data_IF_826911095423
#
_entry.id   IF_826911095423
#
_cell.length_a   1.000
_cell.length_b   1.000
_cell.length_c   1.000
_cell.angle_alpha   90.00
_cell.angle_beta   90.00
_cell.angle_gamma   90.00
#
_symmetry.space_group_name_H-M   'P 1'
#
loop_
_entity.id
_entity.type
_entity.pdbx_description
1 polymer ?
#
# COMPACT_ATOMS: atom_id res chain seq x y z
N UNK A 1 17.06 18.78 -10.27
CA UNK A 1 16.64 19.64 -8.48
C UNK A 1 16.29 17.74 -8.52
N UNK A 2 16.84 17.25 -7.46
CA UNK A 2 16.01 15.83 -7.04
C UNK A 2 15.29 16.40 -6.33
N UNK A 3 14.15 15.69 -6.59
CA UNK A 3 12.69 16.12 -5.88
C UNK A 3 12.46 15.67 -4.56
N UNK A 4 12.66 16.17 -3.19
CA UNK A 4 12.60 15.73 -2.61
C UNK A 4 10.86 15.37 -1.85
N UNK A 5 11.10 13.75 -1.32
CA UNK A 5 10.13 12.94 -0.88
C UNK A 5 9.49 13.75 -0.34
N UNK A 6 7.95 14.32 0.09
CA UNK A 6 7.32 14.95 0.65
C UNK A 6 6.63 13.92 1.79
N UNK A 7 7.41 13.52 3.01
CA UNK A 7 7.12 12.87 3.56
C UNK A 7 5.64 13.05 4.70
N UNK A 8 5.05 14.20 4.29
CA UNK A 8 3.74 14.93 5.07
C UNK A 8 2.73 14.22 4.21
N UNK A 9 3.21 14.74 3.49
CA UNK A 9 1.92 14.14 2.08
C UNK A 9 1.96 12.51 2.10
N UNK A 10 2.95 12.20 2.73
CA UNK A 10 3.27 10.70 2.34
C UNK A 10 2.39 9.71 3.47
N UNK A 11 2.40 10.07 4.75
CA UNK A 11 1.85 10.12 6.22
C UNK A 11 0.29 10.41 5.62
N UNK A 12 -0.12 11.19 4.86
CA UNK A 12 -1.60 11.53 4.89
C UNK A 12 -1.91 10.68 3.93
N UNK A 13 -1.51 10.52 2.99
CA UNK A 13 -1.72 9.39 2.00
C UNK A 13 -1.91 8.01 2.70
N UNK A 14 -1.00 7.54 2.96
CA UNK A 14 -0.98 6.45 4.50
C UNK A 14 -2.64 6.24 5.05
N UNK A 15 -2.41 7.48 5.81
CA UNK A 15 -3.74 7.68 6.77
C UNK A 15 -5.05 7.16 6.07
N UNK A 16 -5.07 8.02 5.19
CA UNK A 16 -6.09 7.88 3.84
C UNK A 16 -6.63 6.31 3.01
N UNK A 17 -5.63 5.37 2.97
CA UNK A 17 -5.58 4.19 2.63
C UNK A 17 -5.48 3.58 3.54
N UNK A 18 -5.25 3.32 4.97
CA UNK A 18 -5.35 2.39 5.92
C UNK A 18 -7.33 2.88 6.13
N UNK A 19 -7.56 3.90 6.28
CA UNK A 19 -8.88 3.97 6.31
C UNK A 19 -9.95 3.65 5.04
N UNK A 20 -9.45 3.04 3.79
CA UNK A 20 -10.43 2.58 2.85
C UNK A 20 -10.92 1.36 2.91
N UNK A 21 -11.46 1.17 3.08
CA UNK A 21 -12.50 -0.26 2.62
C UNK A 21 -12.88 -0.97 2.07
N UNK A 22 -12.04 -1.60 1.97
CA UNK A 22 -12.08 -2.90 0.37
C UNK A 22 -13.32 -4.08 0.41
N UNK A 23 -14.22 -2.88 -0.40
CA UNK A 23 -15.72 -3.52 -1.30
C UNK A 23 -15.76 -4.61 -1.89
N UNK A 24 -14.59 -5.78 -1.98
CA UNK A 24 -15.20 -6.91 -2.98
C UNK A 24 -16.11 -7.50 -2.92
N UNK A 25 -17.00 -7.60 -4.10
CA UNK A 25 -18.39 -8.06 -3.85
C UNK A 25 -18.55 -9.43 -3.24
N UNK A 26 -18.79 -9.72 -1.96
CA UNK A 26 -18.95 -10.46 -1.14
C UNK A 26 -20.57 -10.40 -0.23
N UNK A 27 -20.87 -11.57 0.46
CA UNK A 27 -22.13 -11.68 0.88
C UNK A 27 -22.22 -10.96 2.32
N UNK A 28 -23.15 -10.40 3.25
CA UNK A 28 -23.39 -9.47 4.37
C UNK A 28 -22.65 -10.46 5.13
N UNK A 29 -23.32 -11.24 5.34
CA UNK A 29 -22.22 -12.26 6.44
C UNK A 29 -20.67 -12.38 6.38
N UNK A 30 -19.61 -12.34 4.98
CA UNK A 30 -18.79 -12.29 4.69
C UNK A 30 -17.81 -10.90 4.98
N UNK A 31 -18.95 -10.14 4.21
CA UNK A 31 -18.56 -8.68 4.82
C UNK A 31 -18.39 -7.93 6.23
N UNK A 32 -19.19 -8.86 7.09
CA UNK A 32 -19.10 -8.68 8.56
C UNK A 32 -18.14 -8.67 9.08
N UNK A 33 -17.45 -9.99 8.89
CA UNK A 33 -16.50 -10.52 9.44
C UNK A 33 -15.37 -9.79 8.96
N UNK A 34 -15.28 -9.75 7.33
CA UNK A 34 -14.11 -9.01 6.91
C UNK A 34 -14.02 -7.62 7.70
N UNK A 35 -14.97 -7.08 7.64
CA UNK A 35 -15.53 -5.49 8.58
C UNK A 35 -14.42 -5.91 10.31
N UNK A 36 -15.01 -6.47 10.98
CA UNK A 36 -14.49 -6.83 12.14
C UNK A 36 -12.83 -7.15 11.75
N UNK A 37 -12.30 -7.90 11.18
CA UNK A 37 -10.99 -8.08 11.21
C UNK A 37 -10.20 -6.96 10.18
N UNK A 38 -11.02 -6.21 9.60
CA UNK A 38 -10.26 -4.86 9.08
C UNK A 38 -9.97 -3.80 10.36
N UNK A 39 -10.93 -3.57 10.87
CA UNK A 39 -11.14 -2.87 12.49
C UNK A 39 -10.09 -3.28 13.21
N UNK A 40 -10.15 -4.21 13.24
CA UNK A 40 -8.91 -4.44 14.50
C UNK A 40 -7.60 -4.37 13.69
N UNK A 41 -7.56 -4.73 12.59
CA UNK A 41 -6.17 -4.63 12.01
C UNK A 41 -5.32 -2.99 11.61
N UNK A 42 -6.66 -1.87 11.54
CA UNK A 42 -6.35 -0.48 11.47
C UNK A 42 -6.34 0.01 12.78
N UNK A 43 -6.33 -0.40 13.84
CA UNK A 43 -5.73 -0.09 14.83
C UNK A 43 -4.39 0.13 15.36
N UNK A 44 -3.51 -0.98 14.67
CA UNK A 44 -2.28 -1.13 14.31
C UNK A 44 -1.55 -0.67 13.15
N UNK A 45 -2.45 -0.43 11.77
CA UNK A 45 -1.88 0.37 10.59
C UNK A 45 -2.44 0.01 9.63
N UNK A 46 -1.40 -0.09 8.01
CA UNK A 46 -2.14 -0.29 6.79
C UNK A 46 -1.70 -2.04 6.72
N UNK A 47 -2.75 -2.60 6.12
CA UNK A 47 -2.42 -3.60 5.79
C UNK A 47 -1.71 -4.35 4.34
N UNK A 48 -1.27 -5.33 4.09
CA UNK A 48 -0.84 -5.53 2.73
C UNK A 48 -1.97 -4.96 1.72
N UNK A 49 -2.56 -5.85 1.49
CA UNK A 49 -3.28 -5.39 0.69
C UNK A 49 -4.28 -3.99 0.39
N UNK A 50 -4.52 -2.97 1.51
CA UNK A 50 -4.40 -1.77 1.57
C UNK A 50 -3.07 -1.07 0.26
N UNK A 51 -1.95 -1.73 0.66
CA UNK A 51 -0.85 -1.23 0.12
C UNK A 51 -0.64 -1.57 -1.32
N UNK A 52 -0.86 -2.98 -1.34
CA UNK A 52 -0.74 -3.06 -2.56
C UNK A 52 -2.20 -2.54 -3.74
N UNK A 53 -3.23 -2.05 -3.19
CA UNK A 53 -3.94 -1.11 -3.85
C UNK A 53 -3.64 -0.09 -3.88
N UNK A 54 -3.08 0.60 -3.13
CA UNK A 54 -2.27 2.40 -3.38
C UNK A 54 -1.35 2.02 -4.56
N UNK A 55 -0.09 0.80 -4.34
CA UNK A 55 0.38 0.99 -5.41
C UNK A 55 0.30 0.37 -6.86
N UNK A 56 -1.16 -0.17 -6.78
CA UNK A 56 -1.94 -0.35 -8.27
C UNK A 56 -2.30 0.85 -8.88
N UNK A 57 -2.91 1.39 -8.23
CA UNK A 57 -4.06 3.04 -8.24
C UNK A 57 -2.77 3.91 -9.00
N UNK A 58 -1.48 3.72 -8.19
CA UNK A 58 -0.43 4.96 -8.77
C UNK A 58 0.68 3.63 -10.02
N UNK A 59 0.00 2.91 -10.07
CA UNK A 59 0.82 2.40 -11.37
C UNK A 59 2.20 1.45 -11.23
N UNK A 60 2.69 1.56 -10.45
CA UNK A 60 3.70 0.66 -9.63
C UNK A 60 3.48 -0.49 -10.00
N UNK A 61 2.02 -1.56 -9.61
CA UNK A 61 2.09 -2.77 -10.00
C UNK A 61 1.04 -2.20 -11.05
N UNK A 62 1.15 -3.43 -11.77
CA UNK A 62 1.89 -4.16 -12.52
C UNK A 62 3.26 -3.57 -12.78
N UNK A 63 3.50 -2.22 -13.42
CA UNK A 63 4.87 -1.26 -14.02
C UNK A 63 6.08 -1.58 -13.60
N UNK A 64 6.37 -1.45 -12.31
CA UNK A 64 7.45 -1.48 -11.71
C UNK A 64 8.02 -2.42 -10.41
N UNK A 65 6.52 -2.85 -10.17
CA UNK A 65 6.63 -4.50 -9.25
C UNK A 65 5.44 -5.54 -8.86
N UNK A 66 5.31 -6.62 -8.66
CA UNK A 66 4.15 -7.74 -8.69
C UNK A 66 4.07 -7.78 -7.24
N UNK A 67 2.97 -7.99 -7.46
CA UNK A 67 1.88 -8.68 -5.98
C UNK A 67 3.04 -9.51 -5.28
N UNK A 68 2.97 -10.48 -6.12
CA UNK A 68 4.31 -10.98 -5.67
C UNK A 68 5.29 -10.88 -4.60
N UNK A 69 6.02 -9.76 -5.41
CA UNK A 69 7.04 -8.98 -4.52
C UNK A 69 6.72 -8.44 -2.87
N UNK A 70 5.89 -7.94 -3.57
CA UNK A 70 4.91 -7.13 -2.10
C UNK A 70 4.98 -7.81 -1.31
N UNK A 71 4.13 -9.01 -1.37
CA UNK A 71 3.91 -10.38 -0.27
C UNK A 71 4.84 -10.92 -0.21
N UNK A 72 6.50 -11.05 -0.61
CA UNK A 72 7.36 -11.94 0.10
C UNK A 72 7.61 -10.90 0.87
N UNK A 73 8.08 -9.30 0.42
CA UNK A 73 8.73 -8.88 1.38
C UNK A 73 8.08 -8.56 2.83
N UNK A 74 6.54 -8.89 2.58
CA UNK A 74 5.90 -8.47 3.28
C UNK A 74 5.50 -9.65 4.31
N UNK A 75 5.34 -10.53 4.45
CA UNK A 75 5.36 -11.68 4.71
C UNK A 75 6.75 -11.67 5.71
N UNK A 76 8.18 -11.36 5.51
CA UNK A 76 9.48 -11.32 6.53
C UNK A 76 8.87 -10.50 7.34
N UNK A 77 8.51 -9.52 7.56
CA UNK A 77 7.93 -8.69 8.58
C UNK A 77 7.02 -9.49 9.59
N UNK A 78 6.36 -10.70 9.16
CA UNK A 78 5.90 -11.15 10.37
C UNK A 78 4.45 -10.58 10.93
N UNK A 79 3.69 -9.54 10.59
CA UNK A 79 3.21 -8.67 11.39
C UNK A 79 1.71 -8.50 10.21
N UNK A 80 0.73 -8.00 10.85
CA UNK A 80 -0.58 -8.03 9.63
C UNK A 80 -0.63 -6.66 9.20
N UNK A 81 0.12 -5.91 9.82
CA UNK A 81 -0.58 -4.69 9.65
C UNK A 81 0.66 -3.80 10.09
N UNK A 82 1.41 -3.02 9.25
CA UNK A 82 2.51 -2.04 9.33
C UNK A 82 2.56 -0.51 9.66
N UNK A 83 2.82 0.08 11.00
CA UNK A 83 2.67 1.30 11.03
C UNK A 83 3.84 2.20 9.60
N UNK A 84 3.24 4.01 10.26
CA UNK A 84 4.10 4.80 8.90
C UNK A 84 5.58 4.58 9.07
N UNK A 85 6.10 4.19 9.72
CA UNK A 85 7.44 4.29 10.08
C UNK A 85 8.21 2.70 9.30
N UNK A 86 7.15 1.75 9.87
CA UNK A 86 7.28 0.05 9.05
C UNK A 86 7.37 0.43 7.65
N UNK A 87 6.23 0.82 7.36
CA UNK A 87 6.21 1.40 5.83
C UNK A 87 7.03 1.49 5.42
N UNK A 88 7.47 2.69 5.56
CA UNK A 88 9.01 3.29 4.96
C UNK A 88 9.66 2.20 4.91
N UNK A 89 10.07 1.84 5.58
CA UNK A 89 11.11 0.36 5.96
C UNK A 89 10.74 -0.56 4.97
N UNK A 90 9.62 -0.71 4.70
CA UNK A 90 8.94 -1.94 3.84
C UNK A 90 8.98 -1.56 2.27
N UNK A 91 8.91 -0.34 1.91
CA UNK A 91 9.53 0.52 0.90
C UNK A 91 10.94 -0.30 0.46
N UNK A 92 12.11 0.54 1.52
CA UNK A 92 13.34 0.62 1.31
C UNK A 92 13.63 -1.11 1.39
N UNK A 93 12.82 -1.89 1.85
CA UNK A 93 13.59 -3.02 1.49
C UNK A 93 13.22 -3.70 0.41
N UNK A 94 11.84 -3.39 -0.30
CA UNK A 94 11.24 -3.46 -1.42
C UNK A 94 11.95 -2.97 -2.69
N UNK A 95 12.85 -1.95 -2.37
CA UNK A 95 13.38 -1.13 -3.47
C UNK A 95 15.12 -1.89 -3.37
N UNK A 96 15.75 -2.20 -2.41
CA UNK A 96 16.47 -3.50 -2.10
C UNK A 96 16.51 -4.76 -3.23
N UNK A 97 15.18 -5.56 -2.77
CA UNK A 97 15.17 -6.66 -3.16
C UNK A 97 15.01 -6.32 -4.49
N UNK A 98 15.13 -4.96 -5.40
CA UNK A 98 14.38 -4.91 -6.71
C UNK A 98 15.35 -3.80 -7.40
N UNK A 99 16.82 -4.18 -6.75
CA UNK A 99 17.41 -2.72 -7.37
C UNK A 99 16.65 -1.60 -7.85
N UNK A 100 16.23 -0.78 -7.07
CA UNK A 100 15.47 0.56 -7.26
C UNK A 100 15.79 1.48 -6.16
N UNK A 101 15.05 2.30 -6.99
CA UNK A 101 15.58 3.52 -5.96
C UNK A 101 14.07 3.89 -4.78
N UNK A 102 14.05 3.89 -3.68
CA UNK A 102 13.11 4.28 -2.72
C UNK A 102 12.27 4.98 -2.91
N UNK A 103 13.34 6.48 -3.36
CA UNK A 103 12.55 7.36 -3.61
C UNK A 103 11.55 7.57 -4.80
N UNK A 104 12.32 6.84 -6.22
CA UNK A 104 11.07 6.55 -7.02
C UNK A 104 10.19 5.78 -7.27
N UNK A 105 9.99 4.89 -6.17
CA UNK A 105 9.02 4.21 -5.50
C UNK A 105 7.75 5.30 -4.35
N UNK A 106 8.36 6.08 -3.79
CA UNK A 106 7.99 6.69 -3.13
C UNK A 106 7.32 7.78 -3.98
N UNK A 107 8.04 8.35 -4.05
CA UNK A 107 7.51 9.69 -5.44
C UNK A 107 6.19 9.34 -6.51
N UNK A 108 6.52 8.15 -6.53
CA UNK A 108 4.76 7.28 -7.40
C UNK A 108 4.11 7.14 -6.41
N UNK A 109 4.19 6.83 -5.30
CA UNK A 109 3.32 6.75 -4.67
C UNK A 109 2.20 8.18 -4.26
N UNK A 110 3.03 9.20 -3.99
CA UNK A 110 2.44 10.61 -4.29
C UNK A 110 1.46 11.29 -5.33
N UNK A 111 1.44 10.40 -6.59
CA UNK A 111 0.90 10.62 -7.69
C UNK A 111 -0.43 10.58 -8.02
N UNK A 112 -1.06 11.41 -7.96
CA UNK A 112 -2.82 11.45 -7.81
C UNK A 112 -3.51 9.87 -8.31
N UNK A 113 -4.37 9.53 -7.93
CA UNK A 113 -5.11 8.23 -8.60
C UNK A 113 -4.97 8.44 -10.42
N UNK A 114 -4.31 7.18 -11.04
CA UNK A 114 -4.32 7.32 -12.92
C UNK A 114 -5.56 7.00 -12.54
N UNK A 115 -6.32 7.79 -13.88
CA UNK A 115 -8.06 7.60 -14.41
C UNK A 115 -7.96 6.71 -15.18
N UNK A 116 -7.57 5.50 -15.21
CA UNK A 116 -7.15 4.67 -16.02
C UNK A 116 -8.55 3.71 -15.55
N UNK A 117 -9.79 4.68 -14.75
CA UNK A 117 -10.97 4.04 -13.95
C UNK A 117 -12.43 3.83 -14.84
N UNK A 118 -11.76 4.00 -16.24
CA UNK A 118 -13.24 4.25 -17.39
C UNK A 118 -12.70 3.13 -18.05
N UNK A 119 -12.25 1.84 -17.89
CA UNK A 119 -11.66 1.05 -18.71
C UNK A 119 -11.54 -0.86 -18.15
N UNK A 120 -12.85 -0.57 -17.28
CA UNK A 120 -13.41 -2.15 -17.70
C UNK A 120 -14.93 -2.24 -17.66
#
# INVERSE_FOLDING_TARGET
MSKEVDLVLMEELFNRYKNQYINKRMTDKQNENLKYWHERANKYGITLSQIDNWMYETKIIPKMLTIFETGIVFAKLKIFAVDFTQFLNFIEQLSREKNLDANVIKMKMLEPKSDDSQKL
#
